data_IF_590049853189
#
_entry.id   IF_590049853189
#
_cell.length_a   1.000
_cell.length_b   1.000
_cell.length_c   1.000
_cell.angle_alpha   90.00
_cell.angle_beta   90.00
_cell.angle_gamma   90.00
#
_symmetry.space_group_name_H-M   'P 1'
#
loop_
_entity.id
_entity.type
_entity.pdbx_description
1 polymer ?
#
# COMPACT_ATOMS: atom_id res chain seq x y z
N UNK A 1 -12.69 6.55 -10.92
CA UNK A 1 -14.35 5.82 -10.97
C UNK A 1 -14.19 4.76 -10.50
N UNK A 2 -15.03 4.02 -9.85
CA UNK A 2 -14.99 3.14 -9.43
C UNK A 2 -14.94 1.78 -10.53
N UNK A 3 -14.35 0.33 -9.68
CA UNK A 3 -14.48 -0.69 -10.57
C UNK A 3 -15.55 -1.97 -10.31
N UNK A 4 -15.59 -2.15 -11.27
CA UNK A 4 -17.05 -2.98 -10.78
C UNK A 4 -17.11 -4.34 -11.66
N UNK A 5 -16.81 -5.67 -10.75
CA UNK A 5 -16.86 -6.66 -11.66
C UNK A 5 -18.22 -7.16 -11.81
N UNK A 6 -19.08 -7.80 -12.70
CA UNK A 6 -20.13 -8.08 -12.74
C UNK A 6 -20.58 -9.56 -13.05
N UNK A 7 -21.66 -10.44 -12.96
CA UNK A 7 -21.78 -11.92 -12.88
C UNK A 7 -22.64 -12.50 -13.48
N UNK A 8 -22.13 -12.67 -14.30
CA UNK A 8 -23.63 -13.90 -15.03
C UNK A 8 -23.62 -15.25 -14.55
N UNK A 9 -24.77 -15.68 -14.17
CA UNK A 9 -24.56 -17.48 -13.89
C UNK A 9 -25.00 -17.87 -15.46
N UNK A 10 -24.70 -19.10 -15.50
CA UNK A 10 -24.38 -19.92 -17.08
C UNK A 10 -25.81 -19.42 -17.47
N UNK A 11 -25.40 -18.71 -19.01
CA UNK A 11 -26.59 -17.88 -20.10
C UNK A 11 -26.97 -19.40 -21.19
N UNK A 12 -27.66 -20.38 -20.34
CA UNK A 12 -27.94 -21.90 -20.64
C UNK A 12 -26.89 -22.22 -21.64
N UNK A 13 -26.86 -22.26 -23.17
CA UNK A 13 -26.28 -22.51 -24.31
C UNK A 13 -25.67 -21.88 -24.93
N UNK A 14 -25.47 -20.44 -24.13
CA UNK A 14 -24.66 -19.22 -24.66
C UNK A 14 -23.39 -19.82 -25.10
N UNK A 15 -22.56 -19.41 -26.08
CA UNK A 15 -21.26 -19.12 -26.62
C UNK A 15 -20.41 -18.44 -26.46
N UNK A 16 -18.92 -18.19 -26.12
CA UNK A 16 -18.23 -17.07 -26.57
C UNK A 16 -18.29 -16.10 -26.95
N UNK A 17 -18.93 -16.60 -28.25
CA UNK A 17 -19.54 -15.68 -29.77
C UNK A 17 -20.52 -14.78 -29.13
N UNK A 18 -21.61 -15.37 -28.43
CA UNK A 18 -23.33 -14.78 -27.88
C UNK A 18 -22.38 -13.76 -26.98
N UNK A 19 -21.54 -13.97 -25.98
CA UNK A 19 -21.37 -13.05 -25.17
C UNK A 19 -20.12 -12.16 -26.00
N UNK A 20 -19.17 -12.40 -26.39
CA UNK A 20 -18.69 -11.46 -27.52
C UNK A 20 -19.46 -10.29 -28.49
N UNK A 21 -20.74 -10.77 -28.72
CA UNK A 21 -21.52 -9.98 -29.36
C UNK A 21 -22.58 -9.19 -28.49
N UNK A 22 -22.41 -9.66 -26.72
CA UNK A 22 -24.03 -8.91 -26.11
C UNK A 22 -22.30 -7.90 -25.49
N UNK A 23 -21.26 -8.08 -25.07
CA UNK A 23 -20.44 -7.07 -24.94
C UNK A 23 -20.01 -5.92 -25.65
N UNK A 24 -20.27 -6.18 -26.77
CA UNK A 24 -20.14 -5.21 -28.43
C UNK A 24 -21.27 -4.05 -28.08
N UNK A 25 -22.85 -4.83 -28.15
CA UNK A 25 -23.57 -3.85 -28.03
C UNK A 25 -23.29 -2.78 -26.38
N UNK A 26 -23.03 -3.60 -25.59
CA UNK A 26 -22.05 -2.68 -23.96
C UNK A 26 -21.63 -1.28 -24.62
N UNK A 27 -20.39 -1.76 -25.44
CA UNK A 27 -19.52 -0.53 -25.70
C UNK A 27 -20.16 0.30 -27.20
N UNK A 28 -20.91 -0.12 -27.64
CA UNK A 28 -22.62 1.20 -28.26
C UNK A 28 -23.22 1.90 -27.42
N UNK A 29 -23.39 1.98 -26.39
CA UNK A 29 -24.10 2.13 -25.41
C UNK A 29 -23.41 2.97 -23.87
N UNK A 30 -22.38 2.70 -23.54
CA UNK A 30 -21.49 2.41 -22.27
C UNK A 30 -21.47 4.14 -22.25
N UNK A 31 -21.23 5.16 -23.01
CA UNK A 31 -21.12 6.87 -22.95
C UNK A 31 -22.25 7.20 -22.36
N UNK A 32 -23.94 6.59 -22.48
CA UNK A 32 -24.71 7.60 -22.08
C UNK A 32 -24.79 6.97 -20.77
N UNK A 33 -23.83 5.96 -20.10
CA UNK A 33 -24.42 5.86 -18.61
C UNK A 33 -23.06 6.07 -17.74
N UNK A 34 -21.88 6.68 -18.55
CA UNK A 34 -20.69 6.90 -18.34
C UNK A 34 -19.80 5.79 -17.88
N UNK A 35 -20.64 4.87 -18.35
CA UNK A 35 -19.36 3.09 -17.95
C UNK A 35 -18.59 3.47 -19.09
N UNK A 36 -17.36 2.57 -18.47
CA UNK A 36 -16.40 2.05 -19.35
C UNK A 36 -15.61 0.76 -19.21
N UNK A 37 -16.21 0.17 -20.36
CA UNK A 37 -16.21 -1.18 -20.26
C UNK A 37 -14.81 -1.83 -20.54
N UNK A 38 -13.94 -2.36 -19.70
CA UNK A 38 -12.56 -2.99 -19.38
C UNK A 38 -11.98 -4.15 -20.32
N UNK A 39 -12.53 -5.67 -20.07
CA UNK A 39 -12.51 -6.57 -20.15
C UNK A 39 -13.92 -7.47 -20.13
N UNK A 40 -13.82 -8.36 -20.59
CA UNK A 40 -14.85 -9.65 -20.48
C UNK A 40 -14.46 -11.15 -20.61
N UNK A 41 -14.76 -12.08 -20.05
CA UNK A 41 -14.45 -13.91 -19.86
C UNK A 41 -15.51 -14.49 -19.98
N UNK A 42 -15.79 -15.70 -20.61
CA UNK A 42 -16.39 -16.03 -20.50
C UNK A 42 -15.82 -18.18 -20.00
N UNK A 43 -16.06 -18.27 -19.03
CA UNK A 43 -16.09 -19.15 -18.01
C UNK A 43 -15.89 -20.77 -19.28
N UNK A 44 -15.14 -21.91 -19.60
CA UNK A 44 -15.36 -22.84 -20.75
C UNK A 44 -14.82 -23.95 -19.41
N UNK A 45 -16.32 -23.59 -19.08
CA UNK A 45 -16.38 -25.07 -17.58
C UNK A 45 -18.03 -25.19 -17.84
N UNK A 46 -18.41 -26.44 -17.04
CA UNK A 46 -19.94 -26.76 -17.01
C UNK A 46 -20.75 -25.75 -16.37
N UNK A 47 -20.20 -24.99 -15.50
CA UNK A 47 -21.22 -23.08 -14.86
C UNK A 47 -21.34 -22.38 -15.92
N UNK A 48 -20.48 -22.12 -17.30
CA UNK A 48 -20.85 -21.43 -18.42
C UNK A 48 -20.74 -20.09 -18.28
N UNK A 49 -20.16 -19.53 -16.82
CA UNK A 49 -20.29 -18.35 -16.08
C UNK A 49 -19.91 -17.30 -17.13
N UNK A 50 -20.31 -15.78 -17.23
CA UNK A 50 -19.87 -14.96 -17.99
C UNK A 50 -19.54 -13.93 -17.14
N UNK A 51 -18.07 -13.05 -17.39
CA UNK A 51 -17.76 -11.59 -16.00
C UNK A 51 -17.77 -10.51 -17.26
N UNK A 52 -18.10 -9.73 -16.72
CA UNK A 52 -17.44 -8.37 -17.35
C UNK A 52 -16.89 -7.53 -16.29
N UNK A 53 -15.90 -6.67 -16.95
CA UNK A 53 -15.24 -5.63 -15.75
C UNK A 53 -15.24 -4.36 -16.48
N UNK A 54 -15.67 -3.46 -15.71
CA UNK A 54 -16.26 -2.35 -15.96
C UNK A 54 -15.66 -0.68 -15.10
N UNK A 55 -15.73 0.06 -15.28
CA UNK A 55 -15.73 1.11 -14.37
C UNK A 55 -16.69 2.09 -14.86
N UNK A 56 -17.31 2.85 -13.85
CA UNK A 56 -18.85 3.16 -13.62
C UNK A 56 -18.76 4.15 -12.48
N UNK A 57 -20.09 5.20 -12.60
CA UNK A 57 -20.04 5.93 -11.38
C UNK A 57 -20.84 5.25 -10.13
N UNK A 58 -21.46 4.18 -10.12
CA UNK A 58 -22.02 3.19 -9.00
C UNK A 58 -22.86 2.27 -10.34
N UNK A 59 -23.05 0.92 -9.27
CA UNK A 59 -23.91 -0.39 -9.66
C UNK A 59 -24.93 -0.30 -10.88
N UNK A 60 -25.66 0.57 -10.59
CA UNK A 60 -26.55 1.09 -10.90
C UNK A 60 -26.81 1.06 -12.75
N UNK A 61 -25.83 2.44 -12.69
CA UNK A 61 -25.24 2.80 -13.74
C UNK A 61 -24.95 1.66 -14.83
N UNK A 62 -24.09 0.86 -14.33
CA UNK A 62 -23.76 -0.31 -15.61
C UNK A 62 -24.77 -0.86 -15.41
N UNK A 63 -25.37 -1.78 -14.54
CA UNK A 63 -26.78 -2.27 -15.01
C UNK A 63 -27.86 -1.59 -15.54
N UNK A 64 -28.19 -0.24 -15.93
CA UNK A 64 -28.55 0.65 -16.69
C UNK A 64 -28.04 0.38 -18.24
N UNK A 65 -26.69 0.35 -18.32
CA UNK A 65 -26.03 -0.01 -19.86
C UNK A 65 -26.41 -1.56 -20.21
N UNK A 66 -26.26 -2.71 -19.45
CA UNK A 66 -26.84 -3.85 -19.85
C UNK A 66 -28.02 -4.02 -20.03
N UNK A 67 -28.69 -3.05 -19.35
CA UNK A 67 -30.44 -3.21 -19.95
C UNK A 67 -30.70 -2.73 -21.37
N UNK A 68 -30.03 -1.52 -21.65
CA UNK A 68 -30.06 -1.38 -23.08
C UNK A 68 -29.66 -1.76 -24.14
N UNK A 69 -28.36 -2.26 -23.94
CA UNK A 69 -27.47 -2.76 -24.54
C UNK A 69 -28.23 -3.93 -25.38
N UNK A 70 -28.84 -5.22 -24.38
CA UNK A 70 -28.95 -6.63 -24.72
C UNK A 70 -29.80 -7.14 -23.92
N UNK A 71 -30.12 -6.43 -22.79
CA UNK A 71 -30.92 -6.95 -21.71
C UNK A 71 -30.91 -7.76 -20.51
N UNK A 72 -29.94 -8.47 -20.88
CA UNK A 72 -29.22 -9.46 -20.04
C UNK A 72 -28.61 -8.82 -19.00
N UNK A 73 -29.15 -8.74 -17.29
CA UNK A 73 -29.00 -7.84 -16.17
C UNK A 73 -28.04 -9.13 -15.70
N UNK A 74 -26.82 -8.53 -15.05
CA UNK A 74 -26.05 -9.28 -13.90
C UNK A 74 -26.59 -9.93 -12.96
N UNK A 75 -26.17 -10.68 -12.59
CA UNK A 75 -26.72 -11.50 -11.47
C UNK A 75 -26.23 -10.97 -9.88
N UNK A 76 -24.73 -10.64 -10.17
CA UNK A 76 -24.26 -10.04 -9.25
C UNK A 76 -23.53 -8.92 -9.84
N UNK A 77 -23.07 -7.86 -8.95
CA UNK A 77 -22.01 -6.83 -8.70
C UNK A 77 -21.57 -6.70 -7.76
N UNK A 78 -19.95 -6.65 -8.25
CA UNK A 78 -19.11 -6.65 -7.07
C UNK A 78 -18.00 -5.58 -7.13
N UNK A 79 -18.01 -4.59 -6.18
CA UNK A 79 -16.94 -3.70 -6.38
C UNK A 79 -15.69 -4.23 -6.52
N UNK A 80 -14.71 -4.05 -7.46
CA UNK A 80 -13.62 -4.48 -7.12
C UNK A 80 -12.71 -3.22 -6.96
N UNK A 81 -11.57 -3.73 -5.73
CA UNK A 81 -10.96 -2.76 -5.16
C UNK A 81 -10.01 -2.15 -5.92
N UNK A 82 -9.51 -1.26 -6.02
CA UNK A 82 -8.22 -1.01 -7.32
C UNK A 82 -7.04 -1.62 -6.95
N UNK A 83 -6.61 -2.35 -5.58
CA UNK A 83 -5.26 -3.09 -6.30
C UNK A 83 -5.41 -4.85 -6.38
N UNK A 84 -7.17 -4.79 -6.63
CA UNK A 84 -7.28 -6.09 -7.01
C UNK A 84 -7.14 -6.69 -8.08
N UNK A 85 -7.55 -5.43 -9.11
CA UNK A 85 -7.55 -4.96 -10.33
C UNK A 85 -6.27 -5.51 -11.30
N UNK A 86 -4.84 -4.80 -10.71
CA UNK A 86 -3.59 -4.70 -11.23
C UNK A 86 -3.58 -6.29 -10.99
N UNK A 87 -3.96 -6.93 -9.87
CA UNK A 87 -3.10 -8.08 -9.42
C UNK A 87 -3.88 -9.32 -10.56
N UNK A 88 -5.58 -9.36 -10.68
CA UNK A 88 -6.06 -9.77 -11.48
C UNK A 88 -5.58 -10.17 -13.08
N UNK A 89 -5.71 -8.45 -13.68
CA UNK A 89 -5.30 -8.50 -14.83
C UNK A 89 -4.08 -8.61 -15.18
N UNK A 90 -2.95 -9.12 -14.27
CA UNK A 90 -1.71 -8.98 -14.54
C UNK A 90 -1.07 -8.01 -15.31
N UNK A 91 -1.11 -6.85 -15.23
CA UNK A 91 -0.69 -5.54 -15.17
C UNK A 91 0.10 -5.35 -14.21
N UNK A 92 1.03 -5.94 -13.47
CA UNK A 92 2.11 -5.42 -12.61
C UNK A 92 3.38 -6.36 -13.13
N UNK A 93 4.27 -5.65 -13.66
CA UNK A 93 5.77 -6.19 -14.25
C UNK A 93 6.04 -6.77 -12.45
N UNK A 94 5.41 -8.08 -12.45
CA UNK A 94 6.03 -8.62 -11.54
C UNK A 94 6.43 -10.31 -11.78
N UNK A 95 7.13 -10.82 -10.70
CA UNK A 95 7.51 -12.26 -11.24
C UNK A 95 6.25 -13.54 -9.91
N UNK A 96 6.72 -14.48 -10.39
CA UNK A 96 5.62 -15.55 -9.91
C UNK A 96 6.01 -15.57 -7.98
N UNK A 97 6.58 -14.76 -7.08
CA UNK A 97 6.84 -13.89 -6.53
C UNK A 97 6.44 -12.52 -5.69
N UNK A 98 5.82 -11.93 -6.73
CA UNK A 98 5.26 -10.67 -6.34
C UNK A 98 5.58 -9.36 -5.94
N UNK A 99 7.34 -9.71 -6.98
CA UNK A 99 8.27 -8.53 -6.56
C UNK A 99 8.09 -7.60 -7.91
N UNK A 100 8.47 -6.32 -7.45
CA UNK A 100 8.79 -5.47 -8.92
C UNK A 100 9.52 -5.94 -9.74
N UNK A 101 9.58 -5.69 -11.30
CA UNK A 101 10.83 -6.44 -12.17
C UNK A 101 10.82 -4.90 -12.70
N UNK A 102 12.37 -4.72 -12.63
CA UNK A 102 12.59 -3.68 -13.88
C UNK A 102 13.57 -4.15 -15.02
N UNK A 103 13.60 -4.29 -16.26
CA UNK A 103 14.42 -5.26 -17.04
C UNK A 103 14.71 -6.33 -17.33
N UNK A 104 13.77 -6.85 -16.48
CA UNK A 104 13.72 -8.55 -16.51
C UNK A 104 14.38 -8.90 -15.24
N UNK A 105 14.76 -8.37 -14.63
CA UNK A 105 15.16 -8.64 -12.83
C UNK A 105 14.15 -8.02 -11.77
N UNK A 106 14.37 -8.71 -10.53
CA UNK A 106 13.44 -8.30 -9.66
C UNK A 106 13.71 -6.74 -9.06
N UNK A 107 13.12 -5.92 -8.58
CA UNK A 107 13.32 -4.28 -8.10
C UNK A 107 13.67 -4.84 -6.66
N UNK A 108 15.54 -5.12 -6.75
CA UNK A 108 16.02 -4.89 -5.58
C UNK A 108 16.61 -3.06 -6.22
N UNK A 109 15.90 -1.95 -6.18
CA UNK A 109 16.64 -1.42 -6.41
C UNK A 109 16.78 -0.31 -4.45
N UNK A 110 17.60 0.15 -4.33
CA UNK A 110 18.57 1.01 -3.39
C UNK A 110 17.02 1.48 -2.29
N UNK A 111 17.21 1.37 -1.62
CA UNK A 111 15.78 1.79 -0.76
C UNK A 111 16.91 2.10 0.25
N UNK A 112 16.29 3.51 1.47
CA UNK A 112 16.77 3.83 2.48
C UNK A 112 15.48 3.13 3.83
N UNK A 113 15.70 2.72 4.63
CA UNK A 113 14.55 1.48 5.46
C UNK A 113 15.37 2.40 7.05
N UNK A 114 13.87 2.98 7.54
CA UNK A 114 13.59 3.48 8.25
C UNK A 114 13.04 2.72 9.59
N UNK A 115 13.17 2.23 10.59
CA UNK A 115 12.58 2.29 11.81
C UNK A 115 12.70 2.84 12.89
N UNK A 116 11.04 3.08 13.54
CA UNK A 116 11.02 3.84 14.64
C UNK A 116 10.46 2.73 15.81
N UNK A 117 11.13 3.27 17.35
CA UNK A 117 10.17 2.78 18.40
C UNK A 117 10.19 4.07 19.68
N UNK A 118 9.24 3.54 20.34
CA UNK A 118 9.35 4.60 21.02
C UNK A 118 9.61 3.80 22.63
N UNK A 119 10.71 4.68 23.36
CA UNK A 119 11.47 4.28 24.74
C UNK A 119 10.73 4.20 25.89
N UNK A 120 10.95 2.42 26.22
CA UNK A 120 10.12 2.57 27.99
C UNK A 120 8.74 1.84 26.97
N UNK A 121 8.15 2.28 26.00
CA UNK A 121 6.94 1.89 26.18
C UNK A 121 5.73 0.92 26.98
N UNK A 122 6.79 -0.30 26.89
CA UNK A 122 6.35 -1.24 28.13
C UNK A 122 6.21 -1.39 29.11
N UNK A 123 7.07 -0.52 29.19
CA UNK A 123 7.16 0.11 31.07
C UNK A 123 5.88 1.15 31.30
N UNK A 124 5.69 1.85 30.54
CA UNK A 124 4.58 2.90 30.34
C UNK A 124 3.46 2.47 30.84
N UNK A 125 2.82 1.49 29.73
CA UNK A 125 1.86 0.76 29.70
C UNK A 125 1.86 -0.22 30.92
N UNK A 126 3.01 -1.12 31.97
CA UNK A 126 2.43 -1.61 33.24
C UNK A 126 2.46 -0.21 33.92
N UNK A 127 2.63 0.53 34.30
CA UNK A 127 3.39 1.29 35.34
C UNK A 127 1.63 2.38 35.19
N UNK A 128 1.41 2.67 33.95
CA UNK A 128 -0.18 3.76 33.43
C UNK A 128 -1.38 3.05 33.25
N UNK A 129 -1.14 1.68 32.70
CA UNK A 129 -2.57 0.97 32.30
C UNK A 129 -2.38 1.59 30.50
N UNK A 130 -3.07 0.69 29.43
CA UNK A 130 -3.23 -0.17 28.36
C UNK A 130 -3.37 1.21 27.72
N UNK A 131 -4.51 2.23 28.21
CA UNK A 131 -5.15 3.52 27.54
C UNK A 131 -4.13 4.51 27.58
N UNK A 132 -3.39 4.66 28.39
CA UNK A 132 -2.30 5.57 28.16
C UNK A 132 -1.39 5.06 27.51
N UNK A 133 -0.83 3.73 27.11
CA UNK A 133 -0.23 3.43 26.46
C UNK A 133 -0.39 3.64 24.97
N UNK A 134 -1.76 3.45 24.90
CA UNK A 134 -2.47 3.95 23.53
C UNK A 134 -2.11 4.93 22.89
N UNK A 135 -2.62 6.27 23.78
CA UNK A 135 -2.40 7.65 23.31
C UNK A 135 -1.17 7.98 22.87
N UNK A 136 -0.06 7.37 23.98
CA UNK A 136 1.21 7.70 23.62
C UNK A 136 1.83 6.91 21.70
N UNK A 137 1.12 5.52 21.78
CA UNK A 137 1.38 5.06 20.18
C UNK A 137 0.58 5.99 19.25
N UNK A 138 -0.74 6.71 19.47
CA UNK A 138 -1.35 7.11 18.47
C UNK A 138 -0.70 8.35 18.04
N UNK A 139 0.20 8.96 19.34
CA UNK A 139 0.74 10.27 18.84
C UNK A 139 2.30 10.07 18.92
N UNK A 140 2.81 8.70 18.47
CA UNK A 140 3.80 8.86 17.90
C UNK A 140 3.68 8.34 16.37
N UNK A 141 2.35 7.52 15.95
CA UNK A 141 1.70 7.16 14.35
C UNK A 141 1.31 8.45 13.78
N UNK A 142 1.07 9.54 14.62
CA UNK A 142 0.59 10.85 14.24
C UNK A 142 2.06 11.88 13.56
N UNK A 143 3.05 12.22 14.43
CA UNK A 143 4.55 12.76 14.22
C UNK A 143 5.33 11.88 13.32
N UNK A 144 5.26 10.30 13.20
CA UNK A 144 6.03 9.74 11.80
C UNK A 144 5.26 9.88 11.03
N UNK A 145 3.98 9.97 10.41
CA UNK A 145 3.10 9.99 9.55
C UNK A 145 3.06 11.08 8.93
N UNK A 146 2.78 11.93 9.24
CA UNK A 146 3.13 13.54 9.07
C UNK A 146 4.47 13.33 8.66
N UNK A 147 5.70 13.82 8.99
CA UNK A 147 7.10 13.19 8.44
C UNK A 147 7.16 12.29 7.41
N UNK A 148 6.55 11.34 7.48
CA UNK A 148 6.68 10.34 6.24
C UNK A 148 6.05 11.14 5.12
N UNK A 149 5.10 11.81 5.16
CA UNK A 149 4.38 12.35 3.47
C UNK A 149 4.89 13.55 3.22
N UNK A 150 5.68 14.27 4.07
CA UNK A 150 6.39 15.46 3.99
C UNK A 150 7.76 15.50 2.70
N UNK A 151 8.43 14.15 3.58
CA UNK A 151 9.42 13.63 3.12
C UNK A 151 9.29 12.37 2.15
N UNK A 152 7.72 12.37 1.54
CA UNK A 152 7.85 11.12 0.32
C UNK A 152 8.09 9.39 0.61
N UNK A 153 8.23 9.41 2.31
CA UNK A 153 8.44 7.82 3.02
C UNK A 153 7.04 7.20 2.90
N UNK A 154 7.44 5.87 2.71
CA UNK A 154 6.29 4.82 2.80
C UNK A 154 6.10 4.07 3.70
N UNK A 155 5.43 3.97 4.57
CA UNK A 155 5.03 3.02 5.55
C UNK A 155 4.76 2.06 4.99
N UNK A 156 5.49 1.11 5.30
CA UNK A 156 5.81 -0.84 5.17
C UNK A 156 4.61 -0.88 5.97
N UNK A 157 4.94 -1.30 7.27
CA UNK A 157 3.92 -1.62 8.25
C UNK A 157 4.22 -0.87 9.86
N UNK A 158 3.30 -1.36 10.40
CA UNK A 158 3.16 -0.84 12.24
C UNK A 158 4.08 -2.01 12.87
N UNK A 159 4.66 -1.50 13.75
CA UNK A 159 5.50 -2.84 14.86
C UNK A 159 4.57 -2.49 16.31
N UNK A 160 3.69 -2.01 16.57
CA UNK A 160 3.02 -2.48 17.49
C UNK A 160 3.64 -0.83 18.74
N UNK A 161 4.27 -0.28 18.99
CA UNK A 161 4.85 0.88 19.72
C UNK A 161 6.24 1.71 18.71
N UNK A 162 6.06 1.26 17.23
CA UNK A 162 7.09 1.23 16.43
C UNK A 162 6.21 1.71 14.65
N UNK A 163 7.22 2.35 13.67
CA UNK A 163 7.08 1.76 12.58
C UNK A 163 7.80 1.46 11.49
N UNK A 164 7.74 0.54 10.73
CA UNK A 164 8.72 0.22 9.49
C UNK A 164 8.20 1.23 8.27
N UNK A 165 9.65 2.15 8.06
CA UNK A 165 9.30 3.02 6.95
C UNK A 165 10.26 2.56 5.75
N UNK A 166 9.97 3.19 4.23
CA UNK A 166 11.15 2.88 3.40
C UNK A 166 10.94 4.19 2.74
N UNK A 167 12.16 4.54 1.97
CA UNK A 167 12.73 5.73 0.87
C UNK A 167 13.24 5.37 -0.04
N UNK A 168 12.82 6.27 -1.29
CA UNK A 168 13.81 5.95 -2.56
C UNK A 168 14.80 7.42 -2.26
N UNK A 169 15.29 7.68 -1.45
CA UNK A 169 16.14 8.87 -1.08
C UNK A 169 16.44 8.95 0.17
N UNK A 170 17.85 8.94 0.88
CA UNK A 170 18.72 8.67 1.82
C UNK A 170 18.63 9.79 2.01
N UNK A 171 18.91 11.33 1.74
CA UNK A 171 18.48 12.80 2.04
C UNK A 171 17.16 12.69 2.90
N UNK A 172 16.55 12.36 1.98
CA UNK A 172 14.65 12.32 2.58
C UNK A 172 14.39 11.34 4.09
N UNK A 173 15.13 10.40 3.98
CA UNK A 173 15.34 9.45 4.96
C UNK A 173 15.66 10.13 6.21
N UNK A 174 16.45 10.79 6.27
CA UNK A 174 17.49 11.50 6.92
C UNK A 174 16.56 12.79 7.64
N UNK A 175 16.03 13.58 6.81
CA UNK A 175 15.38 14.71 7.13
C UNK A 175 13.91 14.43 7.61
N UNK A 176 13.65 13.48 7.50
CA UNK A 176 11.93 12.87 8.16
C UNK A 176 12.26 12.73 9.36
N UNK A 177 14.08 11.83 10.07
CA UNK A 177 14.23 11.77 11.20
C UNK A 177 14.75 12.70 11.81
N UNK A 178 15.09 13.90 11.14
CA UNK A 178 15.17 14.66 12.04
C UNK A 178 13.84 15.47 12.56
N UNK A 179 13.04 15.89 11.36
CA UNK A 179 11.83 15.98 11.74
C UNK A 179 11.15 15.54 12.78
N UNK A 180 10.97 14.37 12.62
CA UNK A 180 10.00 13.46 13.68
C UNK A 180 11.21 13.57 14.94
N UNK A 181 11.87 13.84 15.33
CA UNK A 181 12.65 14.05 16.68
C UNK A 181 12.74 15.23 17.28
N UNK A 182 12.31 16.51 16.64
CA UNK A 182 12.09 17.85 16.28
C UNK A 182 10.95 17.97 16.74
N UNK A 183 9.67 17.70 16.10
CA UNK A 183 8.27 17.64 16.63
C UNK A 183 8.21 16.55 18.12
N UNK A 184 8.70 15.54 17.89
CA UNK A 184 8.86 15.09 19.38
C UNK A 184 9.63 15.93 20.62
N UNK A 185 10.40 16.57 20.17
CA UNK A 185 10.83 17.29 21.46
C UNK A 185 10.22 18.43 21.62
N UNK A 186 10.03 19.40 20.57
CA UNK A 186 9.05 20.60 20.98
C UNK A 186 7.97 20.26 21.79
N UNK A 187 7.27 19.42 21.97
CA UNK A 187 5.93 18.99 22.28
C UNK A 187 6.23 18.54 23.86
N UNK A 188 5.95 19.97 25.14
CA UNK A 188 5.87 18.88 26.34
C UNK A 188 5.28 20.43 27.17
N UNK A 189 4.46 20.63 27.99
CA UNK A 189 4.69 20.47 29.81
C UNK A 189 2.94 19.76 29.96
N UNK A 190 2.30 19.06 30.15
CA UNK A 190 1.35 18.42 30.76
C UNK A 190 1.00 16.77 30.11
N UNK A 191 2.06 15.95 29.20
CA UNK A 191 1.92 14.80 29.11
C UNK A 191 3.14 14.04 29.34
N UNK A 192 3.14 12.60 29.04
CA UNK A 192 4.42 12.02 29.32
C UNK A 192 5.21 11.83 28.00
N UNK A 193 6.48 12.41 27.95
CA UNK A 193 7.09 12.65 26.89
C UNK A 193 7.50 11.48 25.95
N UNK A 194 7.26 11.70 24.91
CA UNK A 194 7.47 10.63 23.67
C UNK A 194 8.98 10.84 23.11
N UNK A 195 9.53 10.31 23.65
CA UNK A 195 10.93 9.76 23.26
C UNK A 195 11.12 8.67 22.14
N UNK A 196 11.28 8.81 21.13
CA UNK A 196 11.54 7.72 19.93
C UNK A 196 12.82 7.80 19.52
N UNK A 197 13.08 6.65 19.21
CA UNK A 197 13.98 6.31 18.79
C UNK A 197 14.01 5.85 17.13
N UNK A 198 15.32 5.94 16.78
CA UNK A 198 15.20 5.96 15.11
C UNK A 198 16.05 5.60 14.44
N UNK A 199 15.85 3.83 13.43
CA UNK A 199 17.54 3.51 13.06
C UNK A 199 17.25 3.62 11.53
N UNK A 200 17.82 4.12 10.77
CA UNK A 200 18.41 3.97 9.39
C UNK A 200 19.65 3.59 8.99
N UNK A 201 19.00 2.51 7.66
CA UNK A 201 20.05 2.11 6.94
C UNK A 201 19.46 2.42 5.41
N UNK A 202 20.38 1.90 4.64
CA UNK A 202 20.14 1.49 2.90
C UNK A 202 21.17 0.17 2.90
N UNK A 203 20.25 -0.37 1.94
CA UNK A 203 20.54 -1.60 1.29
C UNK A 203 19.44 -2.06 0.17
N UNK A 204 19.46 -2.95 -0.44
CA UNK A 204 18.66 -3.75 -1.42
C UNK A 204 17.90 -4.69 -0.72
N UNK A 205 16.50 -4.76 -0.30
CA UNK A 205 15.71 -5.16 0.35
C UNK A 205 15.27 -6.01 -0.66
N UNK A 206 14.97 -7.19 -0.27
CA UNK A 206 13.55 -7.98 -1.33
C UNK A 206 12.14 -7.48 -1.24
N UNK A 207 11.72 -7.01 -2.19
CA UNK A 207 10.21 -6.66 -2.05
C UNK A 207 9.19 -8.09 -2.28
N UNK A 208 8.12 -8.01 -1.03
CA UNK A 208 7.13 -10.00 -1.47
C UNK A 208 5.99 -9.10 -1.26
N UNK A 209 5.17 -8.84 -1.80
CA UNK A 209 4.01 -7.68 -2.05
C UNK A 209 4.22 -6.40 -1.86
N UNK A 210 3.67 -5.99 -0.55
CA UNK A 210 3.80 -4.60 0.22
C UNK A 210 4.85 -4.91 1.46
N UNK A 211 5.06 -5.84 1.35
CA UNK A 211 6.46 -5.94 3.03
C UNK A 211 7.73 -5.70 2.09
N UNK A 212 8.69 -5.76 3.09
CA UNK A 212 10.33 -5.55 2.47
C UNK A 212 11.17 -6.46 3.62
N UNK A 213 11.70 -7.08 3.53
CA UNK A 213 13.05 -8.31 3.90
C UNK A 213 14.16 -7.90 3.49
N UNK A 214 15.32 -8.57 4.62
CA UNK A 214 16.53 -9.23 3.73
C UNK A 214 17.25 -8.10 4.84
N UNK A 215 18.81 -8.62 4.85
CA UNK A 215 19.43 -8.01 5.50
C UNK A 215 19.47 -6.32 6.30
N UNK A 216 19.31 -5.65 4.99
CA UNK A 216 18.96 -4.39 4.88
C UNK A 216 18.30 -3.88 6.09
N UNK A 217 16.83 -4.46 6.39
CA UNK A 217 15.29 -4.22 6.94
C UNK A 217 15.95 -4.98 8.37
N UNK A 218 16.49 -5.64 8.80
CA UNK A 218 17.37 -6.57 9.86
C UNK A 218 18.69 -5.73 10.21
N UNK A 219 19.21 -5.08 9.73
CA UNK A 219 20.15 -3.90 10.22
C UNK A 219 19.30 -2.78 10.77
N UNK A 220 18.48 -2.25 9.88
CA UNK A 220 17.90 -1.18 10.13
C UNK A 220 17.12 -1.07 11.69
N UNK A 221 16.14 -2.20 11.81
CA UNK A 221 16.02 -2.88 13.40
C UNK A 221 16.70 -2.77 13.93
N UNK A 222 17.61 -3.56 14.23
CA UNK A 222 18.85 -3.53 15.08
C UNK A 222 19.82 -2.08 15.16
N UNK A 223 19.33 -1.46 14.40
CA UNK A 223 20.48 0.08 14.95
C UNK A 223 19.30 0.95 15.46
N UNK A 224 18.28 0.66 15.37
CA UNK A 224 17.27 1.40 15.67
C UNK A 224 17.04 0.47 17.25
N UNK A 225 17.24 -0.84 17.30
CA UNK A 225 17.18 -1.14 18.82
C UNK A 225 18.27 -0.74 19.87
N UNK A 226 19.62 -0.49 19.37
CA UNK A 226 20.31 0.56 19.56
C UNK A 226 20.22 1.65 19.92
N UNK A 227 19.25 2.36 19.48
CA UNK A 227 19.19 4.09 19.73
C UNK A 227 18.67 4.24 21.12
N UNK A 228 18.76 5.46 21.40
CA UNK A 228 18.17 5.62 22.99
C UNK A 228 16.90 6.58 22.59
N UNK A 229 16.00 6.75 23.28
CA UNK A 229 15.53 8.27 23.25
C UNK A 229 15.42 9.32 22.78
N UNK A 230 14.75 9.69 22.02
CA UNK A 230 15.42 11.35 21.31
C UNK A 230 16.23 11.01 20.22
N UNK A 231 17.09 9.98 20.34
CA UNK A 231 18.27 9.72 19.04
C UNK A 231 18.16 9.16 17.85
N UNK A 232 18.81 8.98 16.55
CA UNK A 232 18.49 8.96 15.82
C UNK A 232 20.34 7.97 15.11
N UNK A 233 20.14 7.01 15.05
CA UNK A 233 21.44 6.07 14.91
C UNK A 233 21.47 6.03 12.81
N UNK A 234 22.17 5.85 12.35
CA UNK A 234 22.49 5.29 11.23
C UNK A 234 23.87 4.70 10.75
N UNK A 235 23.75 3.70 9.64
CA UNK A 235 24.68 3.07 9.22
C UNK A 235 25.87 3.88 8.79
N UNK A 236 26.95 3.77 8.79
CA UNK A 236 28.23 3.99 7.72
C UNK A 236 27.62 4.75 6.12
N UNK A 237 27.15 3.55 5.66
CA UNK A 237 26.29 3.61 4.25
C UNK A 237 25.58 5.33 4.06
N UNK A 238 24.78 5.56 5.01
CA UNK A 238 23.48 6.69 5.06
C UNK A 238 24.67 7.77 5.06
N UNK A 239 25.34 8.25 6.20
CA UNK A 239 26.49 8.54 6.08
C UNK A 239 27.23 9.23 4.67
N UNK A 240 27.86 7.95 4.47
CA UNK A 240 28.48 8.02 2.90
C UNK A 240 27.57 8.45 1.94
N UNK A 241 26.69 8.18 1.71
CA UNK A 241 25.20 9.03 0.45
C UNK A 241 25.02 9.90 1.15
N UNK A 242 24.92 10.98 2.19
CA UNK A 242 24.73 12.04 2.10
C UNK A 242 25.49 12.94 2.39
N UNK A 243 26.76 12.56 1.81
CA UNK A 243 27.76 13.68 1.66
C UNK A 243 27.41 15.30 0.60
N UNK A 244 27.94 16.27 1.51
CA UNK A 244 27.29 17.30 0.36
C UNK A 244 26.18 17.88 0.41
N UNK A 245 25.35 17.02 1.34
CA UNK A 245 23.62 17.56 1.65
C UNK A 245 23.26 18.65 2.57
N UNK A 246 24.15 18.57 3.13
CA UNK A 246 23.62 19.59 4.25
C UNK A 246 22.98 18.83 5.95
N UNK A 247 23.51 17.84 5.97
CA UNK A 247 22.07 17.25 6.58
C UNK A 247 23.25 16.18 7.38
#
# INVERSE_FOLDING_TARGET
MPLYMDVHPGLGDATPDDVAAAHRHDLEVQDQFGVRFLSYWFADDPTGKTFCLAEAPDPESLSACHKVAHGLMPHEIIEVGAPTLAQFMGFTDKDENDRVMVEGEPDTALRAIMFTDIEGSTAVSTAHGDRVAVDLVKHHDRVVRAALEDHGGRIVKHTGDGMFASFNSVVRAAQSAITIQRETAEEDADGPNLAVKIGLTVGEPVQDSEDLFGAAVNLAARICAHAEGGQTLASGTVRDLAIGKGI
#
